data_IF_213628945828
#
_entry.id   IF_213628945828
#
_cell.length_a   1.000
_cell.length_b   1.000
_cell.length_c   1.000
_cell.angle_alpha   90.00
_cell.angle_beta   90.00
_cell.angle_gamma   90.00
#
_symmetry.space_group_name_H-M   'P 1'
#
loop_
_entity.id
_entity.type
_entity.pdbx_description
1 polymer ?
#
# COMPACT_ATOMS: atom_id res chain seq x y z
N UNK A 1 4.91 0.65 -1.00
CA UNK A 1 5.30 0.75 -2.56
C UNK A 1 5.06 1.93 -2.98
N UNK A 2 5.23 2.61 -3.38
CA UNK A 2 5.22 4.23 -4.52
C UNK A 2 5.25 4.14 -5.47
N UNK A 3 3.98 4.29 -6.62
CA UNK A 3 4.26 4.45 -8.27
C UNK A 3 5.11 5.40 -8.32
N UNK A 4 5.55 5.63 -9.58
CA UNK A 4 6.63 6.42 -9.92
C UNK A 4 6.51 6.47 -11.42
N UNK A 5 6.17 8.00 -12.28
CA UNK A 5 6.56 8.45 -13.48
C UNK A 5 7.65 8.49 -13.75
N UNK A 6 8.97 7.67 -14.57
CA UNK A 6 10.51 8.28 -14.42
C UNK A 6 10.59 9.39 -15.39
N UNK A 7 9.52 9.68 -16.23
CA UNK A 7 9.11 10.94 -17.37
C UNK A 7 9.07 12.17 -16.65
N UNK A 8 8.46 12.11 -15.05
CA UNK A 8 8.39 13.66 -14.10
C UNK A 8 8.73 13.43 -12.81
N UNK A 9 9.49 13.80 -12.42
CA UNK A 9 10.37 14.17 -10.87
C UNK A 9 9.83 13.44 -9.87
N UNK A 10 8.21 14.21 -10.00
CA UNK A 10 7.50 14.68 -8.80
C UNK A 10 6.15 13.27 -9.37
N UNK A 11 6.88 12.24 -7.56
CA UNK A 11 5.94 10.71 -7.74
C UNK A 11 4.54 11.24 -7.28
N UNK A 12 3.70 10.46 -8.16
CA UNK A 12 2.60 10.60 -8.18
C UNK A 12 1.66 10.38 -6.88
N UNK A 13 1.10 11.06 -6.56
CA UNK A 13 0.23 11.05 -4.93
C UNK A 13 -1.63 11.81 -5.21
N UNK A 14 -2.29 11.45 -4.24
CA UNK A 14 -3.84 12.02 -4.06
C UNK A 14 -4.81 11.61 -5.25
N UNK A 15 -4.15 10.77 -6.42
CA UNK A 15 -4.93 10.14 -7.03
C UNK A 15 -6.12 10.13 -7.16
N UNK A 16 -6.99 9.67 -7.98
CA UNK A 16 -8.58 9.47 -8.32
C UNK A 16 -8.66 8.57 -8.10
N UNK A 17 -9.92 7.78 -7.47
CA UNK A 17 -10.10 6.63 -7.27
C UNK A 17 -10.94 6.00 -5.97
N UNK A 18 -11.11 4.68 -5.24
CA UNK A 18 -11.90 4.71 -4.28
C UNK A 18 -10.98 4.76 -3.45
N UNK A 19 -11.14 5.07 -2.42
CA UNK A 19 -11.18 4.79 -0.92
C UNK A 19 -10.52 3.83 -0.45
N UNK A 20 -9.26 3.52 0.86
CA UNK A 20 -9.39 2.47 1.34
C UNK A 20 -10.62 1.61 1.87
N UNK A 21 -10.88 0.95 1.76
CA UNK A 21 -11.48 -0.36 2.37
C UNK A 21 -10.78 -1.29 2.96
N UNK A 22 -11.16 -1.33 4.45
CA UNK A 22 -10.47 -2.59 5.04
C UNK A 22 -11.01 -3.84 4.41
N UNK A 23 -12.62 -3.78 4.30
CA UNK A 23 -12.99 -5.01 3.66
C UNK A 23 -12.39 -5.85 2.61
N UNK A 24 -11.72 -4.84 1.58
CA UNK A 24 -11.19 -5.47 0.60
C UNK A 24 -9.43 -6.24 0.72
N UNK A 25 -9.01 -6.10 2.08
CA UNK A 25 -8.25 -6.92 2.52
C UNK A 25 -8.42 -8.06 2.90
N UNK A 26 -8.12 -9.26 2.85
CA UNK A 26 -8.12 -10.63 3.11
C UNK A 26 -8.09 -10.52 4.48
N UNK A 27 -8.33 -11.27 5.70
CA UNK A 27 -7.72 -11.38 6.89
C UNK A 27 -6.75 -11.98 7.15
N UNK A 28 -5.88 -12.81 5.91
CA UNK A 28 -4.79 -13.18 6.13
C UNK A 28 -3.37 -12.24 5.47
N UNK A 29 -4.39 -11.74 4.73
CA UNK A 29 -3.10 -10.36 4.21
C UNK A 29 -2.51 -9.14 5.36
N UNK A 30 -3.86 -8.98 6.08
CA UNK A 30 -3.76 -7.91 7.19
C UNK A 30 -2.68 -8.62 8.80
N UNK A 31 -2.72 -10.01 8.47
CA UNK A 31 -1.64 -10.71 9.41
C UNK A 31 -0.06 -10.64 8.56
N UNK A 32 -0.36 -10.83 7.55
CA UNK A 32 1.15 -10.87 6.58
C UNK A 32 1.64 -9.28 6.76
N UNK A 33 0.41 -8.19 6.70
CA UNK A 33 1.23 -6.98 6.72
C UNK A 33 1.69 -6.35 7.93
N UNK A 34 0.63 -6.79 9.04
CA UNK A 34 1.61 -6.50 10.38
C UNK A 34 2.57 -6.45 10.85
N UNK A 35 3.39 -7.80 9.79
CA UNK A 35 5.26 -8.37 9.87
C UNK A 35 5.65 -7.25 9.13
N UNK A 36 5.45 -7.38 7.77
CA UNK A 36 6.28 -6.88 6.78
C UNK A 36 6.11 -4.87 6.39
N UNK A 37 5.00 -4.41 7.20
CA UNK A 37 4.51 -3.57 6.98
C UNK A 37 3.85 -2.49 8.36
N UNK A 38 4.41 -2.18 9.62
CA UNK A 38 3.71 -1.77 10.94
C UNK A 38 3.76 -0.50 10.73
N UNK A 39 2.95 0.11 11.70
CA UNK A 39 2.75 1.18 11.72
C UNK A 39 3.70 1.33 12.58
N UNK A 40 5.03 2.20 12.89
CA UNK A 40 6.33 2.29 13.93
C UNK A 40 6.16 3.67 15.09
N UNK A 41 5.33 4.72 14.34
CA UNK A 41 4.98 6.14 14.82
C UNK A 41 4.00 5.69 16.07
N UNK A 42 2.48 5.69 15.31
CA UNK A 42 1.19 5.30 16.63
C UNK A 42 1.03 4.01 16.78
N UNK A 43 1.29 3.29 16.61
CA UNK A 43 1.15 1.63 16.62
C UNK A 43 -0.15 1.33 15.30
N UNK A 44 -1.01 2.08 14.93
CA UNK A 44 -2.25 2.08 14.62
C UNK A 44 -1.70 1.54 13.07
N UNK A 45 -1.37 0.55 12.56
CA UNK A 45 -1.14 -0.37 11.27
C UNK A 45 -2.62 0.12 10.37
N UNK A 46 -3.37 -0.08 11.06
CA UNK A 46 -4.53 0.38 9.63
C UNK A 46 -4.91 1.67 8.97
N UNK A 47 -4.57 2.60 10.54
CA UNK A 47 -4.80 4.30 9.79
C UNK A 47 -3.34 4.03 8.61
N UNK A 48 -2.20 3.60 9.38
CA UNK A 48 -1.20 3.92 8.36
C UNK A 48 -1.29 3.21 6.92
N UNK A 49 -1.73 2.11 6.76
CA UNK A 49 -2.21 1.41 5.65
C UNK A 49 -3.26 2.10 4.48
N UNK A 50 -4.11 2.82 5.52
CA UNK A 50 -5.30 3.60 4.93
C UNK A 50 -4.72 5.03 4.32
N UNK A 51 -3.71 5.80 4.75
CA UNK A 51 -3.16 6.53 4.44
C UNK A 51 -1.71 6.34 3.49
N UNK A 52 -1.43 5.34 3.28
CA UNK A 52 -0.69 4.59 2.18
C UNK A 52 -1.35 4.48 0.76
N UNK A 53 -2.18 3.46 0.96
CA UNK A 53 -3.23 3.69 -0.15
C UNK A 53 -3.58 4.96 -0.49
N UNK A 54 -4.40 5.85 0.31
CA UNK A 54 -5.42 6.59 -0.10
C UNK A 54 -4.35 7.99 -1.07
N UNK A 55 -2.90 7.84 -0.23
CA UNK A 55 -1.92 8.64 -0.98
C UNK A 55 -1.35 7.89 -1.96
N UNK A 56 -1.28 7.24 -1.99
CA UNK A 56 -0.05 6.54 -2.72
C UNK A 56 -0.43 5.22 -3.74
N UNK A 57 -1.26 4.53 -3.16
CA UNK A 57 -1.91 2.89 -3.75
C UNK A 57 -3.13 3.42 -4.75
N UNK A 58 -3.91 4.77 -4.74
CA UNK A 58 -4.94 4.67 -5.60
C UNK A 58 -4.21 5.07 -7.03
N UNK A 59 -2.86 5.74 -7.18
CA UNK A 59 -2.35 5.66 -8.37
C UNK A 59 -1.38 4.68 -9.11
N UNK A 60 -1.88 3.79 -8.92
CA UNK A 60 -2.13 2.27 -9.24
C UNK A 60 -2.91 1.71 -9.58
N UNK A 61 -4.14 2.21 -9.68
CA UNK A 61 -5.17 1.69 -9.30
C UNK A 61 -5.51 0.57 -11.11
N UNK A 62 -5.36 1.56 -12.27
CA UNK A 62 -5.54 1.15 -13.30
C UNK A 62 -4.14 -0.50 -13.35
N UNK A 63 -3.82 -1.00 -12.52
CA UNK A 63 -3.08 -2.06 -12.51
C UNK A 63 -3.16 -2.93 -11.38
N UNK A 64 -2.97 -1.94 -10.25
CA UNK A 64 -3.32 -3.18 -9.44
C UNK A 64 -4.68 -2.39 -8.24
N UNK A 65 -5.37 -3.38 -7.74
CA UNK A 65 -6.19 -3.03 -6.77
C UNK A 65 -6.07 -3.29 -5.28
N UNK A 66 -6.31 -2.08 -4.60
CA UNK A 66 -5.78 -2.48 -3.11
C UNK A 66 -5.58 -3.94 -3.03
N UNK A 67 -5.89 -4.91 -2.99
CA UNK A 67 -5.34 -5.74 -2.54
C UNK A 67 -3.91 -6.50 -3.21
N UNK A 68 -4.09 -6.54 -4.64
CA UNK A 68 -2.55 -6.41 -5.49
C UNK A 68 -1.63 -5.28 -4.98
N UNK A 69 -1.91 -4.33 -4.31
CA UNK A 69 -1.16 -3.11 -4.11
C UNK A 69 -0.18 -3.93 -2.62
N UNK A 70 -1.13 -3.99 -1.74
CA UNK A 70 -0.33 -4.79 -0.18
C UNK A 70 0.02 -5.94 -0.44
N UNK A 71 -0.36 -7.21 -1.39
CA UNK A 71 0.40 -8.65 -1.79
C UNK A 71 1.60 -7.78 -2.60
N UNK A 72 1.85 -7.41 -3.04
CA UNK A 72 2.75 -6.87 -4.39
C UNK A 72 4.24 -6.15 -3.06
N UNK A 73 3.28 -5.20 -2.56
CA UNK A 73 4.26 -4.55 -1.25
C UNK A 73 5.26 -5.84 -0.45
N UNK A 74 3.98 -6.50 0.28
CA UNK A 74 4.74 -7.48 0.79
C UNK A 74 5.69 -8.56 0.47
N UNK A 75 4.99 -9.00 -1.14
CA UNK A 75 6.07 -9.82 -1.60
C UNK A 75 7.49 -9.11 -1.69
N UNK A 76 7.30 -7.70 -1.89
CA UNK A 76 8.99 -6.88 -2.31
C UNK A 76 9.58 -7.25 -1.05
N UNK A 77 8.85 -6.89 0.39
CA UNK A 77 9.72 -7.58 1.60
C UNK A 77 10.43 -8.62 1.78
N UNK A 78 9.29 -9.60 1.20
CA UNK A 78 9.53 -11.11 1.75
C UNK A 78 11.18 -11.10 0.63
N UNK A 79 11.31 -10.22 -0.60
CA UNK A 79 12.23 -10.64 -1.60
C UNK A 79 13.52 -9.76 -1.34
N UNK A 80 13.06 -8.39 -0.37
CA UNK A 80 14.16 -8.15 0.27
C UNK A 80 14.69 -8.04 1.36
N UNK A 81 14.93 -8.88 2.15
CA UNK A 81 15.04 -9.18 3.63
C UNK A 81 16.20 -8.43 3.81
N UNK A 82 16.44 -7.47 4.02
CA UNK A 82 17.89 -6.45 4.29
C UNK A 82 18.28 -6.65 5.72
#
# INVERSE_FOLDING_TARGET
LWPSNYSNPTKPSNCAGSQFDARNLAPQMRTKLKISWPDVESGNDTKFWEGEWNKHGKCSKDRLNQMQYFERSHDMWMSHNI
#
